data_IF_928517788367
#
_entry.id   IF_928517788367
#
_cell.length_a   1.000
_cell.length_b   1.000
_cell.length_c   1.000
_cell.angle_alpha   90.00
_cell.angle_beta   90.00
_cell.angle_gamma   90.00
#
_symmetry.space_group_name_H-M   'P 1'
#
loop_
_entity.id
_entity.type
_entity.pdbx_description
1 polymer ?
#
# COMPACT_ATOMS: atom_id res chain seq x y z
N UNK A 1 -17.93 -32.70 -39.91
CA UNK A 1 -17.42 -33.34 -38.74
C UNK A 1 -16.51 -31.80 -38.51
N UNK A 2 -16.97 -30.83 -37.91
CA UNK A 2 -16.21 -29.80 -37.85
C UNK A 2 -16.05 -29.81 -36.49
N UNK A 3 -14.99 -29.72 -36.09
CA UNK A 3 -14.21 -29.89 -34.70
C UNK A 3 -14.06 -28.25 -34.59
N UNK A 4 -14.80 -28.10 -33.34
CA UNK A 4 -15.17 -26.85 -33.09
C UNK A 4 -13.83 -26.11 -32.06
N UNK A 5 -12.93 -25.42 -32.47
CA UNK A 5 -11.94 -24.93 -31.49
C UNK A 5 -13.03 -24.61 -30.34
N UNK A 6 -12.43 -24.78 -28.93
CA UNK A 6 -13.08 -24.22 -27.64
C UNK A 6 -11.65 -22.62 -27.91
N UNK A 7 -12.59 -21.80 -28.14
CA UNK A 7 -11.70 -20.46 -27.71
C UNK A 7 -11.39 -20.37 -26.40
N UNK A 8 -10.56 -20.61 -25.31
CA UNK A 8 -10.25 -20.72 -24.26
C UNK A 8 -10.40 -19.16 -23.84
N UNK A 9 -11.62 -19.06 -22.72
CA UNK A 9 -12.00 -17.80 -22.08
C UNK A 9 -10.14 -16.97 -21.68
N UNK A 10 -10.52 -15.44 -22.12
CA UNK A 10 -9.16 -14.81 -22.00
C UNK A 10 -8.92 -14.70 -20.39
N UNK A 11 -8.38 -15.72 -19.62
CA UNK A 11 -7.42 -15.69 -18.32
C UNK A 11 -7.55 -13.78 -17.85
N UNK A 12 -8.40 -13.65 -17.12
CA UNK A 12 -8.62 -12.06 -16.14
C UNK A 12 -7.13 -11.95 -15.53
N UNK A 13 -5.98 -11.59 -16.27
CA UNK A 13 -4.66 -11.17 -15.46
C UNK A 13 -5.05 -10.20 -14.74
N UNK A 14 -4.58 -10.90 -13.19
CA UNK A 14 -4.33 -10.27 -12.08
C UNK A 14 -3.29 -9.35 -11.48
N UNK A 15 -3.46 -7.97 -12.46
CA UNK A 15 -2.96 -6.56 -12.17
C UNK A 15 -2.00 -6.71 -10.90
N UNK A 16 -0.62 -6.29 -10.64
CA UNK A 16 -0.16 -5.64 -9.50
C UNK A 16 -0.63 -5.10 -9.26
N UNK A 17 -0.74 -3.60 -10.67
CA UNK A 17 -1.10 -2.31 -9.96
C UNK A 17 -2.52 -2.30 -10.98
N UNK A 18 -3.57 -1.82 -10.23
CA UNK A 18 -4.90 -1.40 -10.44
C UNK A 18 -5.64 -0.29 -10.04
N UNK A 19 -6.33 0.18 -10.85
CA UNK A 19 -7.17 1.59 -10.31
C UNK A 19 -8.51 0.84 -10.42
N UNK A 20 -9.24 1.05 -9.17
CA UNK A 20 -10.52 0.38 -8.65
C UNK A 20 -11.54 1.32 -8.43
N UNK A 21 -12.71 1.52 -8.28
CA UNK A 21 -14.21 2.60 -7.90
C UNK A 21 -14.04 2.42 -6.63
N UNK A 22 -14.27 1.10 -6.28
CA UNK A 22 -14.93 1.27 -4.57
C UNK A 22 -14.15 0.93 -3.73
N UNK A 23 -13.89 2.02 -2.60
CA UNK A 23 -13.22 2.30 -1.60
C UNK A 23 -14.44 2.02 -0.20
N UNK A 24 -15.63 1.43 -0.30
CA UNK A 24 -16.12 1.24 0.71
C UNK A 24 -15.84 0.54 2.00
N UNK A 25 -15.43 -0.71 1.44
CA UNK A 25 -14.53 -1.24 2.65
C UNK A 25 -13.00 -0.91 3.08
N UNK A 26 -12.75 -0.04 2.73
CA UNK A 26 -11.26 0.72 3.20
C UNK A 26 -11.60 1.42 4.59
N UNK A 27 -10.09 1.41 5.81
CA UNK A 27 -10.00 1.15 7.11
C UNK A 27 -10.48 2.81 7.17
N UNK A 28 -9.94 3.63 6.06
CA UNK A 28 -9.59 5.37 6.01
C UNK A 28 -11.28 5.49 5.33
N UNK A 29 -11.99 5.39 4.81
CA UNK A 29 -13.16 5.46 3.51
C UNK A 29 -13.97 6.95 4.65
N UNK A 30 -13.87 6.97 5.95
CA UNK A 30 -14.85 7.84 6.43
C UNK A 30 -13.73 8.84 7.19
N UNK A 31 -12.49 8.79 7.08
CA UNK A 31 -11.47 9.88 7.75
C UNK A 31 -12.20 11.32 7.12
N UNK A 32 -11.65 11.92 7.81
CA UNK A 32 -11.96 13.35 7.65
C UNK A 32 -10.99 14.09 7.02
N UNK A 33 -10.60 14.22 5.32
CA UNK A 33 -9.81 14.72 5.00
C UNK A 33 -10.08 16.24 4.38
N UNK A 34 -9.23 17.32 4.04
CA UNK A 34 -9.43 18.60 3.32
C UNK A 34 -9.12 17.81 1.59
N UNK A 35 -10.34 17.58 0.87
CA UNK A 35 -10.67 16.84 -0.12
C UNK A 35 -10.22 18.20 -1.42
N UNK A 36 -9.97 19.15 -1.25
CA UNK A 36 -9.85 20.22 -2.35
C UNK A 36 -8.62 20.09 -2.67
N UNK A 37 -7.81 19.65 -1.77
CA UNK A 37 -6.46 19.70 -2.45
C UNK A 37 -5.83 18.58 -3.14
N UNK A 38 -6.81 17.20 -3.00
CA UNK A 38 -6.74 15.89 -3.79
C UNK A 38 -7.54 16.43 -5.24
N UNK A 39 -8.47 17.50 -5.30
CA UNK A 39 -9.41 17.27 -6.66
C UNK A 39 -8.37 18.65 -7.62
N UNK A 40 -8.25 19.18 -7.15
CA UNK A 40 -7.42 20.45 -7.74
C UNK A 40 -6.28 19.72 -8.58
N UNK A 41 -5.72 19.27 -9.71
CA UNK A 41 -5.00 19.09 -10.33
C UNK A 41 -3.27 20.01 -10.33
N UNK A 42 -4.13 21.38 -9.68
CA UNK A 42 -2.75 22.51 -9.87
C UNK A 42 -2.28 22.14 -8.36
N UNK A 43 -2.78 21.58 -7.41
CA UNK A 43 -2.01 20.89 -6.11
C UNK A 43 -1.30 20.38 -6.15
N UNK A 44 -0.04 21.22 -4.87
CA UNK A 44 1.17 19.72 -5.30
C UNK A 44 1.23 18.62 -4.57
N UNK A 45 -0.12 18.83 -3.86
CA UNK A 45 -0.45 17.49 -3.06
C UNK A 45 -0.77 16.32 -4.35
N UNK A 46 -1.56 16.73 -4.87
CA UNK A 46 -2.57 16.22 -5.99
C UNK A 46 -1.51 15.74 -7.44
N UNK A 47 -0.41 16.18 -7.51
CA UNK A 47 0.75 16.10 -8.26
C UNK A 47 1.74 15.49 -7.93
N UNK A 48 1.68 15.11 -6.09
CA UNK A 48 3.10 14.13 -5.82
C UNK A 48 1.87 12.92 -5.60
N UNK A 49 0.85 12.96 -5.33
CA UNK A 49 0.03 11.16 -5.16
C UNK A 49 0.21 11.01 -6.62
N UNK A 50 -0.05 11.63 -7.91
CA UNK A 50 -0.12 10.91 -9.02
C UNK A 50 1.45 10.55 -9.49
N UNK A 51 2.75 11.12 -9.20
CA UNK A 51 3.82 10.33 -8.99
C UNK A 51 3.95 9.69 -7.64
N UNK A 52 3.11 8.92 -7.04
CA UNK A 52 3.52 8.03 -6.47
C UNK A 52 2.41 6.63 -6.86
N UNK A 53 1.84 6.92 -7.70
CA UNK A 53 0.90 6.08 -8.32
C UNK A 53 1.67 5.50 -9.97
N UNK A 54 2.70 6.46 -9.98
CA UNK A 54 3.38 5.75 -11.66
C UNK A 54 4.34 4.76 -10.70
N UNK A 55 4.70 4.84 -9.43
CA UNK A 55 6.23 4.70 -9.55
C UNK A 55 5.62 3.14 -8.67
N UNK A 56 4.74 3.13 -8.34
CA UNK A 56 3.95 1.72 -8.06
C UNK A 56 3.65 1.47 -9.21
N UNK A 57 2.86 1.70 -10.42
CA UNK A 57 2.64 1.00 -10.97
C UNK A 57 3.91 0.38 -12.20
N UNK A 58 4.98 1.02 -11.76
CA UNK A 58 6.22 0.69 -12.47
C UNK A 58 7.26 -0.43 -11.70
N UNK A 59 7.29 0.16 -10.86
CA UNK A 59 8.64 -0.59 -9.84
C UNK A 59 7.95 -1.34 -8.79
N UNK A 60 6.96 -2.09 -8.67
CA UNK A 60 6.28 -2.72 -7.60
C UNK A 60 7.32 -3.95 -7.27
N UNK A 61 7.48 -4.59 -6.43
CA UNK A 61 8.09 -5.92 -6.38
C UNK A 61 7.04 -7.25 -7.09
N UNK A 62 7.54 -8.92 -7.07
CA UNK A 62 6.55 -9.52 -7.80
C UNK A 62 5.42 -9.46 -6.78
N UNK A 63 6.06 -9.92 -5.36
CA UNK A 63 4.69 -10.17 -4.40
C UNK A 63 4.20 -8.92 -3.68
N UNK A 64 3.78 -7.81 -4.09
CA UNK A 64 3.17 -6.84 -3.65
C UNK A 64 2.47 -6.58 -4.98
N UNK A 65 1.30 -6.23 -4.44
CA UNK A 65 -0.16 -5.78 -5.14
C UNK A 65 -0.93 -4.76 -4.42
N UNK A 66 -1.15 -3.56 -5.68
CA UNK A 66 -1.82 -2.31 -5.11
C UNK A 66 -2.86 -2.18 -5.56
N UNK A 67 -3.71 -1.99 -4.70
CA UNK A 67 -4.96 -0.76 -5.31
C UNK A 67 -5.03 0.48 -4.54
N UNK A 68 -6.07 1.46 -6.04
CA UNK A 68 -5.90 2.73 -5.92
C UNK A 68 -7.12 3.07 -6.26
N UNK A 69 -7.88 4.40 -5.87
CA UNK A 69 -9.19 4.77 -5.66
C UNK A 69 -9.05 5.51 -6.98
N UNK A 70 -10.17 6.22 -7.55
CA UNK A 70 -10.45 7.36 -8.83
C UNK A 70 -11.01 8.20 -8.32
N UNK A 71 -11.87 8.08 -7.48
CA UNK A 71 -12.72 9.23 -6.25
C UNK A 71 -12.21 9.32 -4.86
N UNK A 72 -10.83 8.62 -4.98
CA UNK A 72 -10.23 8.93 -2.99
C UNK A 72 -8.75 8.55 -3.69
N UNK A 73 -8.12 9.52 -4.34
CA UNK A 73 -6.64 9.20 -4.99
C UNK A 73 -5.90 9.23 -3.10
N UNK A 74 -6.59 9.72 -2.18
CA UNK A 74 -5.35 9.36 -0.85
C UNK A 74 -5.53 8.56 -0.60
N UNK A 75 -6.23 7.35 -0.91
CA UNK A 75 -6.43 6.32 -0.37
C UNK A 75 -5.55 5.05 -1.44
N UNK A 76 -5.41 3.90 -0.98
CA UNK A 76 -4.23 2.89 -1.49
C UNK A 76 -4.48 1.59 -0.49
N UNK A 77 -4.76 0.44 -1.29
CA UNK A 77 -4.75 -0.56 -0.19
C UNK A 77 -3.69 -1.49 -1.25
N UNK A 78 -3.03 -1.87 -0.22
CA UNK A 78 -1.82 -3.34 -0.63
C UNK A 78 -2.28 -4.66 -0.14
N UNK A 79 -1.18 -5.61 -0.67
CA UNK A 79 -1.61 -7.07 0.06
C UNK A 79 0.08 -6.95 -0.47
N UNK A 80 0.49 -8.16 0.70
CA UNK A 80 2.00 -8.33 0.44
C UNK A 80 1.70 -9.94 0.93
N UNK A 81 2.26 -10.42 0.02
CA UNK A 81 2.76 -12.25 -0.06
C UNK A 81 3.77 -12.18 0.45
N UNK A 82 3.80 -12.99 1.54
CA UNK A 82 5.16 -13.62 2.60
C UNK A 82 5.89 -14.41 1.65
N UNK A 83 7.04 -13.61 2.14
CA UNK A 83 7.99 -14.42 0.88
C UNK A 83 8.49 -15.80 1.33
N UNK A 84 9.20 -16.34 -0.18
CA UNK A 84 9.78 -17.72 0.18
C UNK A 84 10.86 -17.96 1.63
N UNK A 85 11.22 -18.58 2.90
CA UNK A 85 12.13 -18.61 3.23
C UNK A 85 11.60 -17.83 4.84
N UNK A 86 10.61 -17.58 4.70
CA UNK A 86 9.60 -16.40 6.00
C UNK A 86 9.01 -17.11 6.79
N UNK A 87 8.39 -17.25 8.04
CA UNK A 87 7.14 -17.54 8.68
C UNK A 87 5.94 -17.06 7.89
N UNK A 88 6.17 -16.43 7.38
CA UNK A 88 4.65 -15.73 6.28
C UNK A 88 4.60 -16.46 4.77
N UNK A 89 5.64 -17.34 4.44
CA UNK A 89 5.35 -17.46 3.10
C UNK A 89 4.15 -18.20 2.55
N UNK A 90 3.83 -17.75 1.37
CA UNK A 90 2.44 -17.70 1.05
C UNK A 90 0.87 -16.88 1.77
N UNK A 91 0.85 -16.30 2.95
CA UNK A 91 0.34 -15.43 3.38
C UNK A 91 0.02 -14.27 3.13
N UNK A 92 -1.04 -13.89 3.14
CA UNK A 92 -1.55 -12.61 2.12
C UNK A 92 -1.57 -11.56 3.45
N UNK A 93 -1.15 -10.48 3.73
CA UNK A 93 -0.82 -9.31 4.10
C UNK A 93 -1.61 -8.45 3.82
N UNK A 94 -2.82 -7.82 4.19
CA UNK A 94 -3.44 -6.44 3.67
C UNK A 94 -2.92 -5.50 4.97
N UNK A 95 -3.14 -3.96 3.96
CA UNK A 95 -2.82 -2.99 4.74
C UNK A 95 -3.71 -1.67 3.60
N UNK A 96 -4.06 -1.18 4.72
CA UNK A 96 -5.02 0.35 4.22
C UNK A 96 -3.90 1.78 4.24
N UNK A 97 -3.76 2.04 3.27
CA UNK A 97 -2.76 3.43 3.83
C UNK A 97 -3.76 4.31 3.25
N UNK A 98 -3.54 6.01 4.08
CA UNK A 98 -4.39 6.85 3.64
C UNK A 98 -2.99 7.99 3.27
N UNK A 99 -3.03 9.10 2.38
CA UNK A 99 -2.65 10.00 2.32
C UNK A 99 -3.07 10.88 2.73
N UNK A 100 -2.37 11.99 4.10
CA UNK A 100 -2.61 13.25 4.51
C UNK A 100 -2.71 14.29 3.56
N UNK A 101 -4.06 15.45 3.80
CA UNK A 101 -4.25 16.52 3.22
C UNK A 101 -3.01 17.54 3.10
N UNK A 102 -1.65 17.30 3.34
CA UNK A 102 -0.38 17.50 3.57
C UNK A 102 0.62 17.17 3.16
N UNK A 103 -0.05 15.44 2.31
CA UNK A 103 1.54 14.89 1.77
C UNK A 103 2.19 15.87 1.00
N UNK A 104 3.70 15.76 0.87
CA UNK A 104 4.53 14.54 2.02
C UNK A 104 5.04 15.42 2.94
N UNK A 105 4.56 16.41 3.53
CA UNK A 105 5.15 17.04 4.49
C UNK A 105 4.29 16.30 6.03
N UNK A 106 3.85 15.54 5.88
CA UNK A 106 3.52 13.93 7.02
C UNK A 106 3.46 12.88 5.93
N UNK A 107 3.90 11.84 6.74
CA UNK A 107 3.93 10.53 5.90
C UNK A 107 2.73 9.97 5.68
N UNK A 108 2.36 9.09 4.88
CA UNK A 108 0.85 8.32 5.18
C UNK A 108 0.78 7.07 6.44
N UNK A 109 -0.56 7.70 6.69
CA UNK A 109 -1.07 6.57 8.08
C UNK A 109 -1.17 5.09 7.02
N UNK A 110 -1.01 4.26 7.77
CA UNK A 110 -1.00 2.68 7.65
C UNK A 110 -1.95 2.03 8.60
N UNK A 111 -2.71 1.11 8.15
CA UNK A 111 -3.56 0.12 8.63
C UNK A 111 -3.08 -1.55 8.43
N UNK A 112 -2.80 -1.95 9.30
CA UNK A 112 -2.67 -3.47 9.20
C UNK A 112 -4.15 -4.66 9.54
N UNK A 113 -4.67 -5.07 8.61
CA UNK A 113 -5.55 -5.52 8.73
C UNK A 113 -5.25 -7.52 9.30
N UNK A 114 -5.17 -7.17 10.87
CA UNK A 114 -4.77 -8.46 11.54
C UNK A 114 -5.59 -9.30 11.86
N UNK A 115 -6.73 -9.54 11.63
CA UNK A 115 -7.80 -10.14 11.93
C UNK A 115 -7.98 -10.76 12.94
N UNK A 116 -7.64 -9.82 14.47
CA UNK A 116 -7.00 -10.20 15.35
C UNK A 116 -6.06 -11.45 16.16
N UNK A 117 -5.47 -11.22 14.99
CA UNK A 117 -4.10 -12.25 15.36
C UNK A 117 -2.77 -11.62 15.34
N UNK A 118 -1.81 -11.53 16.25
CA UNK A 118 -0.65 -10.93 16.60
C UNK A 118 0.44 -11.93 16.06
N UNK A 119 0.71 -11.28 14.72
CA UNK A 119 1.78 -12.14 13.71
C UNK A 119 3.00 -11.98 13.99
N UNK A 120 3.67 -10.41 14.43
CA UNK A 120 4.63 -9.97 13.92
C UNK A 120 5.27 -8.57 15.67
N UNK A 121 6.24 -8.57 15.79
CA UNK A 121 5.98 -7.51 16.97
C UNK A 121 5.97 -5.99 16.54
N UNK A 122 6.12 -5.67 15.42
CA UNK A 122 5.98 -4.47 14.64
C UNK A 122 3.96 -4.76 13.87
N UNK A 123 3.21 -5.94 14.19
CA UNK A 123 2.38 -5.81 13.24
C UNK A 123 1.29 -5.75 14.68
N UNK A 124 0.56 -4.92 14.77
CA UNK A 124 -0.48 -4.97 16.48
C UNK A 124 -2.02 -5.43 15.90
N UNK A 125 -2.37 -6.56 16.94
CA UNK A 125 -3.76 -6.91 16.63
C UNK A 125 -4.73 -5.50 16.34
N UNK A 126 -4.34 -4.18 17.04
CA UNK A 126 -5.12 -3.21 16.43
C UNK A 126 -5.04 -2.18 15.05
N UNK A 127 -3.76 -3.33 14.04
CA UNK A 127 -3.89 -2.20 13.22
C UNK A 127 -3.11 -1.48 13.13
N UNK A 128 -2.18 -1.27 14.14
CA UNK A 128 -1.05 -0.35 14.26
C UNK A 128 0.17 -1.01 13.64
N UNK A 129 1.28 -0.46 12.80
CA UNK A 129 2.52 -0.47 11.90
C UNK A 129 3.38 0.51 12.94
N UNK A 130 4.52 -0.64 13.04
CA UNK A 130 5.50 0.04 13.85
C UNK A 130 6.85 0.11 12.52
N UNK A 131 6.89 1.40 11.81
CA UNK A 131 8.22 1.25 11.10
C UNK A 131 8.82 2.65 11.39
N UNK A 132 9.67 3.02 11.07
CA UNK A 132 10.46 4.40 11.45
C UNK A 132 10.59 5.00 10.07
N UNK A 133 10.11 4.31 9.03
CA UNK A 133 9.59 5.17 7.72
C UNK A 133 8.41 6.19 8.10
N UNK A 134 7.47 6.08 8.87
CA UNK A 134 6.47 6.61 8.61
C UNK A 134 6.06 6.94 10.21
N UNK A 135 7.17 7.30 10.76
CA UNK A 135 7.61 7.84 12.16
C UNK A 135 6.27 6.87 13.31
N UNK A 136 6.46 5.53 13.18
CA UNK A 136 5.85 5.32 14.35
C UNK A 136 6.75 4.47 14.97
N UNK A 137 8.13 4.19 14.96
CA UNK A 137 9.27 3.26 15.55
C UNK A 137 10.38 4.48 15.66
N UNK A 138 11.13 4.17 16.37
CA UNK A 138 12.68 4.79 16.73
C UNK A 138 13.57 4.60 15.25
N UNK A 139 14.02 5.78 14.80
CA UNK A 139 15.36 5.45 13.62
C UNK A 139 16.11 6.46 13.56
N UNK A 140 17.34 6.34 13.20
CA UNK A 140 18.16 7.13 12.42
C UNK A 140 17.84 8.67 11.58
N UNK A 141 17.62 9.46 11.57
CA UNK A 141 17.36 10.17 10.72
C UNK A 141 17.27 10.37 8.97
N UNK A 142 17.90 9.08 8.27
CA UNK A 142 17.86 9.19 7.33
C UNK A 142 16.43 7.47 7.25
N UNK A 143 16.36 6.92 8.21
CA UNK A 143 15.17 5.84 8.61
C UNK A 143 13.80 6.65 8.89
N UNK A 144 13.56 7.99 8.49
CA UNK A 144 12.52 8.51 9.10
C UNK A 144 11.96 9.08 7.87
N UNK A 145 10.79 9.37 7.44
CA UNK A 145 10.14 9.94 6.53
C UNK A 145 10.86 11.51 5.69
N UNK A 146 11.39 11.10 4.79
CA UNK A 146 11.69 12.26 4.12
C UNK A 146 10.87 12.89 2.84
N UNK A 147 10.42 14.40 3.37
CA UNK A 147 9.32 14.73 2.32
C UNK A 147 9.80 14.93 1.13
N UNK A 148 11.23 14.74 0.63
CA UNK A 148 11.67 15.30 -0.68
C UNK A 148 11.62 13.92 -1.64
N UNK A 149 11.82 12.93 -0.74
CA UNK A 149 12.42 11.44 -1.39
C UNK A 149 11.58 9.87 -0.94
N UNK A 150 11.03 10.13 0.06
CA UNK A 150 10.56 9.14 0.60
C UNK A 150 9.06 8.88 -0.16
N UNK A 151 9.15 7.36 -0.32
CA UNK A 151 7.60 6.67 -1.40
C UNK A 151 6.99 6.08 -0.48
N UNK A 152 5.90 5.51 -1.05
CA UNK A 152 4.87 4.93 -0.90
C UNK A 152 5.57 3.28 -1.14
N UNK A 153 5.74 3.32 -2.21
CA UNK A 153 6.88 1.77 -2.60
C UNK A 153 8.21 1.51 -1.63
N UNK A 154 8.87 2.63 -0.94
CA UNK A 154 9.58 1.88 -0.10
C UNK A 154 9.01 1.80 1.34
N UNK A 155 7.43 2.65 1.53
CA UNK A 155 7.03 1.56 2.81
C UNK A 155 6.64 0.26 2.64
N UNK A 156 6.00 0.08 1.29
CA UNK A 156 5.90 -1.30 0.82
C UNK A 156 7.08 -2.60 1.10
N UNK A 157 8.23 -2.00 1.31
CA UNK A 157 9.46 -2.68 0.51
C UNK A 157 9.90 -3.11 1.92
N UNK A 158 9.92 -1.89 2.56
CA UNK A 158 10.81 -1.63 4.31
C UNK A 158 9.53 -2.80 5.01
N UNK A 159 8.09 -2.84 4.84
CA UNK A 159 7.16 -3.84 5.65
C UNK A 159 7.82 -5.57 4.93
N UNK A 160 7.59 -5.73 4.05
CA UNK A 160 8.48 -6.89 3.42
C UNK A 160 9.51 -7.47 3.72
N UNK A 161 10.79 -6.02 3.77
CA UNK A 161 12.00 -6.85 4.43
C UNK A 161 12.55 -6.64 5.52
N UNK A 162 11.89 -6.03 6.64
CA UNK A 162 11.79 -5.32 7.69
C UNK A 162 11.18 -6.02 8.94
N UNK A 163 9.79 -6.11 8.35
CA UNK A 163 8.84 -6.49 9.15
C UNK A 163 8.43 -8.22 8.57
N UNK A 164 8.04 -8.52 7.28
CA UNK A 164 7.54 -10.14 7.46
C UNK A 164 9.13 -10.56 6.94
N UNK A 165 9.84 -10.85 7.34
CA UNK A 165 11.52 -10.97 7.54
C UNK A 165 11.63 -12.45 8.17
N UNK A 166 12.56 -12.88 7.70
CA UNK A 166 12.96 -14.41 8.15
C UNK A 166 13.15 -14.39 9.84
N UNK A 167 13.25 -13.87 10.37
CA UNK A 167 13.30 -13.87 11.65
C UNK A 167 12.78 -12.24 12.12
N UNK A 168 11.56 -12.46 12.77
CA UNK A 168 11.01 -11.32 13.31
C UNK A 168 10.54 -11.31 14.52
#
# INVERSE_FOLDING_TARGET
MESGEIKMSTSVEFKRFDVVLDPSDHHYVNSKVNRDCFTNENSGVHRKIMREWKILQEGLPELIYVRVYEDRIDLIRAVIVGAPGTPYHDGLFFFDIQLPSNYPYQPPKVYYHSHGIRLNPNLYTRGFVCLSLINTWDGNKKERWDTSSSTILQVLVSIQGLVLNERP
#
